data_IF_813421647863
#
_entry.id   IF_813421647863
#
_cell.length_a   1.000
_cell.length_b   1.000
_cell.length_c   1.000
_cell.angle_alpha   90.00
_cell.angle_beta   90.00
_cell.angle_gamma   90.00
#
_symmetry.space_group_name_H-M   'P 1'
#
loop_
_entity.id
_entity.type
_entity.pdbx_description
1 polymer ?
#
# COMPACT_ATOMS: atom_id res chain seq x y z
N UNK A 1 14.17 -6.99 -33.52
CA UNK A 1 14.85 -6.93 -34.51
C UNK A 1 15.33 -8.62 -33.85
N UNK A 2 15.28 -9.55 -35.06
CA UNK A 2 15.93 -10.51 -34.43
C UNK A 2 17.22 -11.03 -35.00
N UNK A 3 18.05 -11.59 -34.06
CA UNK A 3 19.49 -12.06 -34.33
C UNK A 3 19.73 -12.40 -36.12
N UNK A 4 20.90 -11.87 -36.59
CA UNK A 4 20.32 -12.46 -38.14
C UNK A 4 21.07 -13.78 -38.27
N UNK A 5 21.06 -15.00 -36.94
CA UNK A 5 20.87 -16.62 -37.27
C UNK A 5 19.88 -16.91 -37.50
N UNK A 6 18.45 -16.30 -36.79
CA UNK A 6 17.40 -17.06 -36.75
C UNK A 6 16.33 -16.45 -38.45
N UNK A 7 17.10 -15.91 -39.38
CA UNK A 7 16.60 -15.28 -40.51
C UNK A 7 16.51 -16.55 -41.20
N UNK A 8 16.65 -17.52 -41.08
CA UNK A 8 16.69 -18.79 -41.88
C UNK A 8 15.77 -19.65 -41.66
N UNK A 9 15.46 -19.47 -40.41
CA UNK A 9 13.93 -20.37 -39.94
C UNK A 9 12.19 -19.64 -40.23
N UNK A 10 11.51 -21.03 -40.53
CA UNK A 10 10.12 -20.26 -41.31
C UNK A 10 9.54 -19.77 -39.55
N UNK A 11 9.21 -19.04 -39.94
CA UNK A 11 7.98 -17.86 -38.96
C UNK A 11 7.34 -18.75 -38.12
N UNK A 12 6.78 -19.71 -38.96
CA UNK A 12 5.60 -20.63 -38.24
C UNK A 12 6.63 -21.40 -36.66
N UNK A 13 7.59 -22.17 -37.10
CA UNK A 13 8.09 -22.63 -35.63
C UNK A 13 8.29 -21.96 -34.56
N UNK A 14 8.97 -20.36 -34.94
CA UNK A 14 8.76 -19.82 -33.94
C UNK A 14 7.54 -19.79 -32.71
N UNK A 15 6.27 -19.81 -33.79
CA UNK A 15 4.93 -19.41 -33.70
C UNK A 15 4.62 -20.57 -32.90
N UNK A 16 4.88 -21.98 -33.09
CA UNK A 16 4.58 -23.18 -32.77
C UNK A 16 5.16 -23.70 -31.62
N UNK A 17 6.91 -23.26 -31.60
CA UNK A 17 7.63 -23.28 -30.00
C UNK A 17 7.00 -22.54 -28.94
N UNK A 18 7.01 -21.12 -29.41
CA UNK A 18 6.05 -20.11 -28.31
C UNK A 18 5.25 -20.48 -27.87
N UNK A 19 4.10 -20.85 -28.94
CA UNK A 19 2.75 -21.39 -28.19
C UNK A 19 2.68 -23.05 -27.09
N UNK A 20 4.11 -24.12 -27.30
CA UNK A 20 4.12 -25.21 -27.44
C UNK A 20 4.56 -24.39 -25.17
N UNK A 21 5.00 -23.06 -25.46
CA UNK A 21 5.97 -23.26 -24.06
C UNK A 21 4.99 -22.29 -23.34
N UNK A 22 4.28 -21.40 -23.93
CA UNK A 22 2.72 -20.44 -23.36
C UNK A 22 1.98 -21.16 -22.83
N UNK A 23 1.34 -21.93 -23.68
CA UNK A 23 0.37 -23.12 -22.83
C UNK A 23 0.22 -23.69 -21.60
N UNK A 24 1.85 -24.54 -21.24
CA UNK A 24 1.71 -24.98 -20.14
C UNK A 24 2.05 -24.15 -19.46
N UNK A 25 2.94 -22.87 -19.28
CA UNK A 25 3.32 -21.37 -18.71
C UNK A 25 1.83 -20.79 -17.73
N UNK A 26 0.85 -20.52 -19.02
CA UNK A 26 -0.47 -20.14 -19.18
C UNK A 26 -1.53 -21.03 -17.71
N UNK A 27 -1.57 -22.16 -18.15
CA UNK A 27 -2.03 -22.93 -17.50
C UNK A 27 -1.58 -23.05 -15.70
N UNK A 28 -0.66 -23.17 -16.10
CA UNK A 28 0.26 -22.82 -13.85
C UNK A 28 0.30 -21.56 -13.28
N UNK A 29 0.44 -20.16 -14.63
CA UNK A 29 -0.01 -19.15 -13.84
C UNK A 29 -0.91 -19.19 -13.60
N UNK A 30 -2.32 -19.37 -14.20
CA UNK A 30 -3.68 -19.58 -14.04
C UNK A 30 -4.03 -20.01 -12.83
N UNK A 31 -3.66 -21.08 -12.24
CA UNK A 31 -3.48 -22.13 -11.25
C UNK A 31 -3.04 -20.95 -9.90
N UNK A 32 -2.41 -20.29 -10.09
CA UNK A 32 -1.86 -19.09 -8.74
C UNK A 32 -2.25 -18.07 -9.09
N UNK A 33 -3.08 -17.67 -10.12
CA UNK A 33 -3.43 -16.50 -10.49
C UNK A 33 -4.20 -15.74 -9.68
N UNK A 34 -5.12 -16.45 -8.92
CA UNK A 34 -6.23 -15.66 -7.78
C UNK A 34 -5.23 -15.31 -6.40
N UNK A 35 -4.89 -16.27 -6.29
CA UNK A 35 -3.61 -16.62 -4.79
C UNK A 35 -2.65 -15.10 -4.88
N UNK A 36 -2.10 -15.32 -6.02
CA UNK A 36 -1.08 -13.65 -6.25
C UNK A 36 -1.69 -12.46 -6.33
N UNK A 37 -2.66 -12.22 -6.91
CA UNK A 37 -3.75 -11.45 -7.08
C UNK A 37 -4.39 -11.01 -5.49
N UNK A 38 -4.63 -11.94 -4.85
CA UNK A 38 -5.13 -11.81 -3.23
C UNK A 38 -4.03 -11.50 -2.31
N UNK A 39 -3.07 -12.01 -2.40
CA UNK A 39 -2.09 -11.06 -1.91
C UNK A 39 -1.21 -9.99 -1.94
N UNK A 40 -0.90 -9.76 -3.31
CA UNK A 40 -0.27 -8.37 -3.93
C UNK A 40 -1.86 -7.45 -3.69
N UNK A 41 -2.97 -7.74 -3.47
CA UNK A 41 -4.20 -6.81 -3.19
C UNK A 41 -4.45 -6.99 -1.33
N UNK A 42 -3.92 -7.44 -0.68
CA UNK A 42 -3.47 -7.86 0.81
C UNK A 42 -2.52 -6.42 1.64
N UNK A 43 -1.57 -6.69 0.92
CA UNK A 43 -0.39 -5.68 1.25
C UNK A 43 -0.42 -4.26 0.63
N UNK A 44 -1.35 -4.06 -0.50
CA UNK A 44 -2.02 -2.97 -1.17
C UNK A 44 -3.15 -2.33 0.32
N UNK A 45 -3.83 -2.97 0.83
CA UNK A 45 -4.88 -3.03 1.58
C UNK A 45 -4.21 -2.64 2.85
N UNK A 46 -3.62 -2.82 3.37
CA UNK A 46 -3.02 -2.47 4.87
C UNK A 46 -2.06 -1.17 4.38
N UNK A 47 -1.68 -0.71 3.32
CA UNK A 47 -1.24 0.50 3.04
C UNK A 47 -2.46 1.55 3.12
N UNK A 48 -3.44 1.48 2.32
CA UNK A 48 -4.41 1.71 2.87
C UNK A 48 -5.23 2.25 3.85
N UNK A 49 -5.33 1.13 4.79
CA UNK A 49 -5.50 1.01 6.22
C UNK A 49 -4.60 2.51 6.92
N UNK A 50 -3.29 2.45 6.77
CA UNK A 50 -3.33 3.53 6.94
C UNK A 50 -3.21 5.04 6.49
N UNK A 51 -3.71 4.95 5.34
CA UNK A 51 -4.32 6.37 4.97
C UNK A 51 -5.35 6.38 4.82
N UNK A 52 -5.95 5.83 5.44
CA UNK A 52 -7.83 6.13 5.89
C UNK A 52 -7.41 6.70 7.44
N UNK A 53 -6.77 5.77 8.20
CA UNK A 53 -6.85 6.32 9.52
C UNK A 53 -6.17 7.52 9.51
N UNK A 54 -5.12 8.06 9.09
CA UNK A 54 -4.95 9.79 9.07
C UNK A 54 -5.75 10.39 8.03
N UNK A 55 -6.22 10.11 7.29
CA UNK A 55 -7.23 11.37 6.66
C UNK A 55 -8.83 11.32 7.42
N UNK A 56 -9.64 9.99 8.22
CA UNK A 56 -10.41 10.28 9.11
C UNK A 56 -10.51 10.67 10.27
N UNK A 57 -8.51 10.52 10.66
CA UNK A 57 -8.57 11.39 12.45
C UNK A 57 -8.11 12.89 11.91
N UNK A 58 -7.32 13.28 10.68
CA UNK A 58 -7.60 14.36 10.13
C UNK A 58 -8.66 15.61 9.98
N UNK A 59 -9.76 14.96 9.20
CA UNK A 59 -11.21 15.50 9.09
C UNK A 59 -11.19 15.35 10.60
N UNK A 60 -11.92 14.62 11.00
CA UNK A 60 -12.82 14.56 12.60
C UNK A 60 -12.08 15.20 13.22
N UNK A 61 -10.93 14.75 13.95
CA UNK A 61 -10.36 15.51 15.38
C UNK A 61 -9.52 16.91 14.88
N UNK A 62 -8.82 16.71 14.12
CA UNK A 62 -8.10 18.64 14.29
C UNK A 62 -9.05 19.19 13.19
N UNK A 63 -9.63 18.68 11.81
CA UNK A 63 -10.46 19.79 11.11
C UNK A 63 -12.15 19.83 11.56
N UNK A 64 -12.48 18.93 12.99
CA UNK A 64 -13.72 18.93 13.24
C UNK A 64 -14.88 18.76 12.21
N UNK A 65 -14.55 18.50 11.46
CA UNK A 65 -15.69 18.05 9.74
C UNK A 65 -15.57 19.13 9.48
N UNK A 66 -15.17 20.31 8.97
CA UNK A 66 -15.18 21.25 8.40
C UNK A 66 -14.53 21.04 7.13
N UNK A 67 -15.17 21.01 6.09
CA UNK A 67 -14.76 20.94 4.76
C UNK A 67 -14.47 22.45 4.32
N UNK A 68 -14.31 23.47 4.48
CA UNK A 68 -14.08 24.38 4.32
C UNK A 68 -12.59 25.17 4.90
N UNK A 69 -12.17 24.21 5.63
CA UNK A 69 -10.79 24.14 6.02
C UNK A 69 -9.82 24.18 4.92
N UNK A 70 -10.47 23.71 4.00
CA UNK A 70 -8.93 23.57 2.74
C UNK A 70 -9.81 24.65 1.94
N UNK A 71 -8.60 25.07 1.86
CA UNK A 71 -8.65 26.26 1.12
C UNK A 71 -7.69 26.16 -0.29
N UNK A 72 -8.38 25.72 -1.45
CA UNK A 72 -8.11 25.29 -2.88
C UNK A 72 -6.74 25.75 -3.42
N UNK A 73 -6.77 27.61 -3.02
CA UNK A 73 -5.56 28.42 -3.60
C UNK A 73 -4.32 28.12 -2.94
N UNK A 74 -4.65 27.22 -1.81
CA UNK A 74 -3.20 27.39 -1.16
C UNK A 74 -2.03 26.07 -2.03
N UNK A 75 -2.97 25.21 -2.36
CA UNK A 75 -2.62 23.84 -2.76
C UNK A 75 -0.93 23.38 -3.17
N UNK A 76 -0.20 24.69 -4.24
CA UNK A 76 0.45 24.88 -4.13
C UNK A 76 1.67 25.75 -3.31
N UNK A 77 1.52 25.69 -2.19
CA UNK A 77 2.21 26.56 -1.36
C UNK A 77 2.61 25.57 -0.38
N UNK A 78 3.76 25.27 -0.06
CA UNK A 78 4.48 24.63 0.16
C UNK A 78 4.35 24.86 2.14
N UNK A 79 4.58 26.32 2.25
CA UNK A 79 4.99 26.64 3.72
C UNK A 79 4.04 26.97 4.39
N UNK A 80 2.47 27.34 3.70
CA UNK A 80 1.33 27.10 4.24
C UNK A 80 0.75 25.67 4.28
N UNK A 81 0.97 24.96 4.22
CA UNK A 81 0.59 23.13 3.82
C UNK A 81 1.45 22.48 5.45
N UNK A 82 0.63 21.76 6.24
CA UNK A 82 1.02 20.40 6.81
C UNK A 82 2.23 19.97 6.13
N UNK A 83 3.16 19.48 7.23
CA UNK A 83 4.74 18.91 6.71
C UNK A 83 4.34 17.90 6.25
N UNK A 84 3.32 16.89 6.45
CA UNK A 84 3.40 15.53 6.58
C UNK A 84 4.00 14.51 7.57
N UNK A 85 4.83 15.32 8.02
CA UNK A 85 6.00 14.30 8.63
C UNK A 85 5.36 13.75 9.74
N UNK A 86 4.31 14.00 10.14
CA UNK A 86 3.25 13.29 11.38
C UNK A 86 3.01 12.23 11.01
N UNK A 87 2.14 11.92 9.38
CA UNK A 87 1.40 11.42 8.87
C UNK A 87 2.39 10.05 8.23
N UNK A 88 3.77 10.14 7.53
CA UNK A 88 5.17 9.76 7.79
C UNK A 88 5.16 8.97 8.79
N UNK A 89 5.50 9.44 9.64
CA UNK A 89 5.76 9.10 10.87
C UNK A 89 4.67 8.10 11.68
N UNK A 90 3.70 7.86 11.28
CA UNK A 90 2.58 7.26 12.22
C UNK A 90 2.71 5.77 11.19
N UNK A 91 2.57 6.02 10.01
CA UNK A 91 2.79 5.12 9.12
C UNK A 91 4.09 4.44 9.09
N UNK A 92 4.92 4.81 9.72
CA UNK A 92 6.42 3.93 9.67
C UNK A 92 6.21 3.41 10.78
N UNK A 93 5.53 3.66 12.27
CA UNK A 93 5.43 3.27 13.11
C UNK A 93 4.85 2.15 13.53
N UNK A 94 3.31 2.10 12.40
CA UNK A 94 2.44 1.00 12.04
C UNK A 94 2.96 -0.09 11.37
N UNK A 95 4.10 0.13 10.70
CA UNK A 95 4.95 -1.08 9.92
C UNK A 95 5.83 -2.07 10.86
N UNK A 96 5.56 -1.52 11.94
CA UNK A 96 5.94 -2.55 13.60
C UNK A 96 5.10 -3.32 13.59
N UNK A 97 3.60 -3.04 13.85
CA UNK A 97 2.53 -4.15 14.10
C UNK A 97 2.11 -4.92 13.19
N UNK A 98 1.92 -4.28 12.10
CA UNK A 98 1.71 -4.70 10.38
C UNK A 98 2.40 -5.85 10.07
N UNK A 99 3.74 -5.89 10.53
CA UNK A 99 4.60 -6.45 9.66
C UNK A 99 4.59 -8.28 10.51
N UNK A 100 4.13 -7.93 11.99
CA UNK A 100 4.12 -9.60 12.69
C UNK A 100 2.59 -9.48 12.58
N UNK A 101 1.93 -8.61 12.12
CA UNK A 101 0.15 -8.92 12.12
C UNK A 101 -0.73 -9.96 10.89
N UNK A 102 0.89 -10.24 10.19
CA UNK A 102 0.53 -10.22 8.27
C UNK A 102 0.34 -11.85 8.76
N UNK A 103 -0.44 -12.21 7.44
CA UNK A 103 -0.67 -13.29 7.40
C UNK A 103 -0.91 -13.78 5.84
N UNK A 104 -0.28 -13.67 5.25
CA UNK A 104 -0.26 -14.02 4.04
C UNK A 104 1.10 -15.17 2.87
N UNK A 105 0.54 -15.79 2.39
CA UNK A 105 1.63 -16.59 1.55
C UNK A 105 2.80 -16.23 1.21
N UNK A 106 3.29 -15.03 0.93
CA UNK A 106 4.58 -14.36 0.80
C UNK A 106 4.97 -14.27 2.85
N UNK A 107 4.01 -13.85 3.50
CA UNK A 107 4.78 -13.77 5.25
C UNK A 107 3.76 -13.74 6.04
N UNK A 108 4.33 -14.86 6.93
CA UNK A 108 3.23 -15.16 8.12
C UNK A 108 4.24 -14.47 9.31
N UNK A 109 3.47 -13.38 9.88
CA UNK A 109 4.15 -13.21 11.35
C UNK A 109 4.03 -14.12 12.60
N UNK A 110 4.32 -14.07 13.26
CA UNK A 110 4.14 -14.44 14.52
C UNK A 110 2.67 -14.27 15.28
N UNK A 111 2.20 -13.19 15.34
CA UNK A 111 0.40 -12.65 15.46
C UNK A 111 -0.04 -13.48 14.40
N UNK A 112 -0.04 -13.34 13.06
CA UNK A 112 -0.88 -13.57 12.40
C UNK A 112 -1.01 -15.23 12.50
N UNK A 113 -0.27 -15.72 12.63
CA UNK A 113 -0.14 -17.44 12.71
C UNK A 113 -1.01 -18.18 13.35
N UNK A 114 -1.26 -16.93 14.82
CA UNK A 114 -2.01 -17.21 15.96
C UNK A 114 -4.07 -17.09 15.94
N UNK A 115 -3.98 -15.88 15.14
CA UNK A 115 -5.48 -15.02 15.18
C UNK A 115 -5.77 -14.56 13.95
N UNK A 116 -4.96 -14.60 12.70
CA UNK A 116 -5.41 -14.43 10.77
C UNK A 116 -4.44 -13.21 10.68
N UNK A 117 -5.03 -13.14 9.78
CA UNK A 117 -4.55 -11.64 8.93
C UNK A 117 -5.35 -10.22 9.53
N UNK A 118 -4.56 -10.29 10.51
CA UNK A 118 -4.96 -8.97 11.04
C UNK A 118 -4.36 -7.34 10.49
N UNK A 119 -3.56 -7.19 9.44
CA UNK A 119 -2.55 -6.66 8.88
C UNK A 119 -2.99 -5.02 8.43
N UNK A 120 -4.66 -4.90 8.19
CA UNK A 120 -5.33 -4.04 7.81
C UNK A 120 -6.06 -3.36 9.20
N UNK A 121 -6.39 -3.75 10.07
CA UNK A 121 -6.99 -3.48 11.40
C UNK A 121 -6.01 -3.12 11.97
N UNK A 122 -4.60 -3.48 12.21
CA UNK A 122 -3.29 -3.24 12.60
C UNK A 122 -2.67 -2.11 12.26
N UNK A 123 -2.51 -1.96 11.33
CA UNK A 123 -2.58 -1.11 10.08
C UNK A 123 -3.09 0.36 11.03
N UNK A 124 -4.77 0.27 10.65
CA UNK A 124 -5.78 1.47 11.13
C UNK A 124 -5.23 1.86 12.30
N UNK A 125 -5.37 0.97 13.22
CA UNK A 125 -5.62 1.08 14.94
C UNK A 125 -4.22 1.88 15.45
N UNK A 126 -2.67 1.01 14.72
CA UNK A 126 -1.57 1.51 14.95
C UNK A 126 -1.68 3.18 14.41
N UNK A 127 -1.74 3.33 12.89
CA UNK A 127 -1.27 4.54 12.69
C UNK A 127 -2.40 5.38 13.40
N UNK A 128 -4.00 5.63 14.09
CA UNK A 128 -4.42 6.31 14.59
C UNK A 128 -4.25 6.45 15.45
N UNK A 129 -3.65 5.67 16.68
CA UNK A 129 -3.51 6.08 17.87
C UNK A 129 -1.53 6.84 17.56
N UNK A 130 -0.83 6.31 16.88
CA UNK A 130 0.71 7.18 16.90
C UNK A 130 0.21 8.66 16.11
N UNK A 131 -0.61 8.93 15.07
CA UNK A 131 -0.96 9.99 14.38
C UNK A 131 -0.86 11.43 15.50
N UNK A 132 -2.81 10.74 16.10
CA UNK A 132 -2.64 11.87 17.45
C UNK A 132 -1.71 12.49 17.81
N UNK A 133 -1.05 12.01 18.94
CA UNK A 133 0.38 13.01 19.49
C UNK A 133 1.31 12.92 18.48
N UNK A 134 1.62 13.10 17.70
CA UNK A 134 2.38 13.52 16.63
C UNK A 134 1.91 14.52 15.90
N UNK A 135 0.58 14.13 15.44
CA UNK A 135 -0.23 15.79 15.16
C UNK A 135 -0.55 16.75 15.69
N UNK A 136 -0.76 16.52 17.22
CA UNK A 136 -0.75 17.36 18.41
C UNK A 136 0.44 17.97 18.95
N UNK A 137 1.34 17.42 18.16
CA UNK A 137 2.95 18.09 18.46
C UNK A 137 3.31 18.76 17.01
N UNK A 138 2.75 18.24 15.79
CA UNK A 138 2.84 19.68 14.48
C UNK A 138 2.32 20.69 14.55
N UNK A 139 0.86 20.40 15.51
CA UNK A 139 0.28 21.88 15.47
C UNK A 139 0.73 22.55 16.22
N UNK A 140 1.65 21.86 17.62
CA UNK A 140 1.93 22.82 18.70
C UNK A 140 3.25 23.78 17.77
N UNK A 141 3.88 23.16 17.10
CA UNK A 141 5.44 23.08 16.74
C UNK A 141 5.15 24.12 15.87
N UNK A 142 3.73 24.20 14.69
CA UNK A 142 4.36 24.76 13.64
C UNK A 142 2.84 25.57 13.70
N UNK A 143 2.01 25.98 14.09
CA UNK A 143 0.41 26.76 14.85
C UNK A 143 0.09 26.77 13.20
N UNK A 144 -0.17 25.80 12.47
CA UNK A 144 -0.71 25.54 10.87
C UNK A 144 -1.69 24.45 11.63
N UNK A 145 -2.87 24.10 10.88
CA UNK A 145 -4.07 23.05 11.09
C UNK A 145 -4.04 22.45 9.39
#
# INVERSE_FOLDING_TARGET
MLVPAFAKVPRFLFIVATLAIMIPMSIYAAAKWEESLVNFLSVIGYWAGCFDAVVIEELIVFRNMDYHSYDPAIWNQVRRLPTGLAAIGASLVSIGLVVPSMDTPWFTGPIGERIGDLGFESAFVVTGIAYYPLRTLEVRLMGHV
#
